data_IF_020719639674
#
_entry.id   IF_020719639674
#
_cell.length_a   1.000
_cell.length_b   1.000
_cell.length_c   1.000
_cell.angle_alpha   90.00
_cell.angle_beta   90.00
_cell.angle_gamma   90.00
#
_symmetry.space_group_name_H-M   'P 1'
#
loop_
_entity.id
_entity.type
_entity.pdbx_description
1 polymer ?
#
# COMPACT_ATOMS: atom_id res chain seq x y z
N UNK A 1 -6.96 -22.79 -1.88
CA UNK A 1 -7.41 -21.41 -0.79
C UNK A 1 -5.76 -20.55 -0.72
N UNK A 2 -5.99 -19.50 -1.35
CA UNK A 2 -4.41 -18.39 -1.73
C UNK A 2 -4.35 -18.40 -0.25
N UNK A 3 -3.54 -18.58 0.17
CA UNK A 3 -2.77 -18.17 1.51
C UNK A 3 -1.66 -16.63 0.86
N UNK A 4 -1.86 -15.39 1.32
CA UNK A 4 -1.34 -14.67 1.57
C UNK A 4 -1.09 -13.75 2.11
N UNK A 5 0.69 -13.36 2.74
CA UNK A 5 1.34 -13.02 4.07
C UNK A 5 1.57 -11.73 3.54
N UNK A 6 1.15 -10.58 3.78
CA UNK A 6 1.43 -8.78 3.77
C UNK A 6 2.49 -8.86 5.02
N UNK A 7 3.82 -7.89 4.96
CA UNK A 7 4.27 -7.77 5.86
C UNK A 7 4.00 -6.25 6.74
N UNK A 8 3.80 -5.85 7.73
CA UNK A 8 3.61 -4.56 7.94
C UNK A 8 3.97 -3.19 7.19
N UNK A 9 5.47 -3.50 6.86
CA UNK A 9 5.68 -2.44 5.38
C UNK A 9 4.95 -2.08 4.46
N UNK A 10 4.89 -3.38 3.80
CA UNK A 10 3.77 -3.17 2.64
C UNK A 10 2.86 -2.90 2.88
N UNK A 11 2.10 -3.32 3.26
CA UNK A 11 0.61 -3.05 3.88
C UNK A 11 0.49 -1.29 4.01
N UNK A 12 1.75 -0.96 5.34
CA UNK A 12 1.01 0.91 5.53
C UNK A 12 1.96 1.69 4.30
N UNK A 13 3.21 1.39 3.97
CA UNK A 13 3.22 1.85 2.21
C UNK A 13 2.52 2.10 1.55
N UNK A 14 1.53 1.12 0.81
CA UNK A 14 0.31 1.34 -0.21
C UNK A 14 -0.87 1.85 0.47
N UNK A 15 -0.92 2.27 1.96
CA UNK A 15 -2.05 2.86 2.60
C UNK A 15 -1.95 4.08 2.66
N UNK A 16 -0.12 4.72 2.79
CA UNK A 16 0.48 5.95 2.79
C UNK A 16 0.21 6.50 1.78
N UNK A 17 0.46 5.56 0.90
CA UNK A 17 0.93 6.01 -0.84
C UNK A 17 -0.93 6.53 -1.48
N UNK A 18 -1.56 5.64 -1.22
CA UNK A 18 -3.10 6.58 -1.72
C UNK A 18 -3.30 7.36 -0.95
N UNK A 19 -3.33 7.67 0.52
CA UNK A 19 -3.57 8.90 1.58
C UNK A 19 -2.64 10.06 1.49
N UNK A 20 -1.70 10.23 0.90
CA UNK A 20 -0.91 11.10 0.43
C UNK A 20 -1.28 12.02 -1.10
N UNK A 21 -2.18 10.92 -1.75
CA UNK A 21 -2.53 11.44 -3.13
C UNK A 21 -3.90 10.88 -3.47
N UNK A 22 -5.12 11.68 -2.29
CA UNK A 22 -6.19 10.92 -2.28
C UNK A 22 -7.26 11.46 -3.64
N UNK A 23 -6.39 12.49 -4.40
CA UNK A 23 -7.17 12.79 -5.50
C UNK A 23 -6.62 12.41 -6.89
N UNK A 24 -5.77 11.50 -6.70
CA UNK A 24 -4.71 10.85 -8.41
C UNK A 24 -4.86 9.29 -8.23
N UNK A 25 -4.63 8.55 -9.31
CA UNK A 25 -4.78 6.92 -9.04
C UNK A 25 -3.12 6.78 -8.66
N UNK A 26 -2.96 6.22 -7.52
CA UNK A 26 -1.74 5.37 -7.11
C UNK A 26 -1.08 4.10 -7.73
N UNK A 27 -0.23 3.87 -7.97
CA UNK A 27 0.59 2.83 -8.69
C UNK A 27 1.41 1.90 -7.79
N UNK A 28 1.93 0.83 -8.01
CA UNK A 28 3.16 0.14 -7.32
C UNK A 28 3.37 -1.34 -7.28
N UNK A 29 4.66 -1.57 -6.71
CA UNK A 29 4.86 -3.43 -7.10
C UNK A 29 5.31 -3.41 -5.40
N UNK A 30 4.89 -5.30 -5.45
CA UNK A 30 5.12 -6.05 -4.40
C UNK A 30 5.88 -6.97 -4.37
N UNK A 31 6.74 -6.48 -3.86
CA UNK A 31 8.23 -7.14 -3.98
C UNK A 31 7.37 -8.75 -2.64
N UNK A 32 8.00 -10.00 -3.32
CA UNK A 32 7.85 -10.74 -3.11
C UNK A 32 9.02 -11.51 -2.55
N UNK A 33 8.72 -12.72 -1.15
CA UNK A 33 10.36 -13.64 -0.69
C UNK A 33 10.48 -14.44 -1.70
N UNK A 34 11.22 -15.12 -2.49
CA UNK A 34 11.59 -16.25 -3.58
C UNK A 34 10.88 -17.33 -2.79
N UNK A 35 10.13 -18.03 -3.40
CA UNK A 35 9.05 -19.34 -2.58
C UNK A 35 10.01 -20.40 -2.33
N UNK A 36 9.85 -20.69 -1.35
CA UNK A 36 10.56 -22.39 -1.19
C UNK A 36 9.47 -23.45 -2.07
N UNK A 37 9.94 -24.52 -2.74
CA UNK A 37 9.43 -25.42 -3.38
C UNK A 37 8.60 -26.30 -2.83
N UNK A 38 7.98 -25.93 -1.39
CA UNK A 38 6.79 -26.55 -1.06
C UNK A 38 5.47 -25.72 -0.65
N UNK A 39 6.04 -24.47 -0.17
CA UNK A 39 4.85 -23.35 0.50
C UNK A 39 3.96 -22.71 -0.30
N UNK A 40 2.51 -23.08 -0.34
CA UNK A 40 1.52 -22.86 -0.80
C UNK A 40 0.79 -21.02 -0.88
N UNK A 41 1.96 -20.47 0.23
CA UNK A 41 1.84 -19.15 0.77
C UNK A 41 3.24 -18.44 -0.22
N UNK A 42 2.34 -17.38 -0.51
CA UNK A 42 3.25 -15.95 -1.01
C UNK A 42 3.34 -15.11 0.00
N UNK A 43 4.58 -14.52 0.56
CA UNK A 43 4.78 -13.51 1.41
C UNK A 43 5.28 -12.47 0.62
N UNK A 44 4.42 -11.49 0.89
CA UNK A 44 5.16 -10.35 0.22
C UNK A 44 6.00 -9.06 0.98
N UNK A 45 6.70 -8.94 1.29
CA UNK A 45 8.20 -8.73 2.14
C UNK A 45 8.02 -7.03 1.98
N UNK A 46 7.72 -6.11 0.83
CA UNK A 46 7.47 -5.15 0.47
C UNK A 46 6.77 -4.28 -0.40
N UNK A 47 6.37 -3.14 -0.38
CA UNK A 47 6.12 -2.70 -1.76
C UNK A 47 7.01 -1.23 -2.18
N UNK A 48 6.78 -1.16 -3.47
CA UNK A 48 7.36 -0.02 -4.16
C UNK A 48 6.74 1.17 -4.44
N UNK A 49 6.40 2.19 -4.02
CA UNK A 49 5.42 2.88 -4.61
C UNK A 49 6.17 3.66 -6.03
N UNK A 50 5.17 3.72 -6.80
CA UNK A 50 5.69 3.75 -8.27
C UNK A 50 5.23 5.32 -8.75
N UNK A 51 3.98 5.53 -8.65
CA UNK A 51 3.27 6.57 -9.70
C UNK A 51 2.03 7.23 -8.74
N UNK A 52 1.64 8.69 -8.95
CA UNK A 52 0.70 9.27 -8.97
C UNK A 52 0.33 9.74 -10.03
N UNK A 53 -0.62 9.30 -10.47
CA UNK A 53 -1.49 9.26 -12.15
C UNK A 53 -1.71 10.54 -11.88
N UNK A 54 -1.87 12.13 -12.20
CA UNK A 54 -3.08 12.87 -12.43
C UNK A 54 -4.10 12.34 -12.90
N UNK A 55 -4.96 11.44 -13.02
CA UNK A 55 -6.24 11.91 -13.33
C UNK A 55 -6.39 13.15 -13.74
N UNK A 56 -6.98 13.45 -15.39
CA UNK A 56 -6.85 15.21 -15.76
C UNK A 56 -8.11 15.68 -15.20
N UNK A 57 -8.63 15.62 -13.85
CA UNK A 57 -9.48 16.31 -13.16
C UNK A 57 -9.84 17.72 -13.04
N UNK A 58 -11.13 18.18 -12.84
CA UNK A 58 -11.02 19.42 -12.77
C UNK A 58 -10.81 19.86 -11.08
N UNK A 59 -10.28 20.88 -11.05
CA UNK A 59 -10.19 21.22 -9.55
C UNK A 59 -11.20 21.03 -8.06
N UNK A 60 -12.46 21.28 -8.91
CA UNK A 60 -13.32 21.06 -7.73
C UNK A 60 -14.25 19.41 -7.33
N UNK A 61 -13.61 18.40 -8.66
CA UNK A 61 -13.37 17.06 -8.56
C UNK A 61 -12.51 16.74 -7.23
N UNK A 62 -10.92 17.27 -7.61
CA UNK A 62 -10.04 16.58 -6.82
C UNK A 62 -10.14 17.03 -5.31
N UNK A 63 -10.56 18.34 -5.42
CA UNK A 63 -10.98 18.89 -3.93
C UNK A 63 -12.21 18.09 -2.68
N UNK A 64 -13.32 17.63 -3.97
CA UNK A 64 -14.53 16.43 -3.55
C UNK A 64 -13.49 15.28 -3.36
N UNK A 65 -12.78 14.28 -3.95
CA UNK A 65 -12.38 13.16 -3.74
C UNK A 65 -11.18 13.40 -2.63
N UNK A 66 -10.74 14.32 -1.97
CA UNK A 66 -9.94 14.93 -0.89
C UNK A 66 -10.85 14.66 -0.02
N UNK A 67 -11.84 15.35 -0.09
CA UNK A 67 -12.77 15.77 1.33
C UNK A 67 -13.78 13.96 1.30
N UNK A 68 -13.72 13.25 0.44
CA UNK A 68 -14.22 11.86 0.44
C UNK A 68 -13.66 10.73 0.50
N UNK A 69 -12.35 11.06 0.65
CA UNK A 69 -11.27 10.02 1.06
C UNK A 69 -11.73 8.85 2.18
N UNK A 70 -12.30 7.46 1.56
CA UNK A 70 -12.70 6.56 2.43
C UNK A 70 -11.68 5.55 2.53
N UNK A 71 -10.74 5.50 2.51
CA UNK A 71 -9.36 4.90 2.77
C UNK A 71 -8.72 4.85 4.40
N UNK A 72 -9.24 6.08 5.13
CA UNK A 72 -8.99 6.25 6.16
C UNK A 72 -10.10 5.81 7.17
N UNK A 73 -11.12 5.62 6.70
CA UNK A 73 -12.89 5.76 7.18
C UNK A 73 -12.61 4.25 7.25
N UNK A 74 -11.90 3.39 6.37
CA UNK A 74 -12.12 2.02 6.06
C UNK A 74 -11.41 1.30 6.80
N UNK A 75 -10.25 1.82 7.26
CA UNK A 75 -8.82 1.29 8.05
C UNK A 75 -8.95 1.31 9.39
N UNK A 76 -9.93 2.43 9.83
CA UNK A 76 -10.36 2.62 11.57
C UNK A 76 -11.40 1.74 11.68
N UNK A 77 -12.10 1.30 11.24
CA UNK A 77 -12.69 0.34 10.59
C UNK A 77 -12.55 -1.66 11.14
N UNK A 78 -11.30 -1.73 11.05
CA UNK A 78 -10.33 -2.43 10.82
C UNK A 78 -10.70 -3.53 9.90
N UNK A 79 -11.26 -3.15 8.81
CA UNK A 79 -11.32 -4.00 7.08
C UNK A 79 -10.41 -4.02 6.59
N UNK A 80 -9.59 -4.58 5.60
CA UNK A 80 -8.37 -4.64 5.19
C UNK A 80 -9.59 -4.28 3.63
N UNK A 81 -9.48 -3.31 2.80
CA UNK A 81 -9.56 -2.43 2.07
C UNK A 81 -9.02 -2.67 0.18
N UNK A 82 -8.49 -4.46 0.63
CA UNK A 82 -8.15 -5.36 -0.47
C UNK A 82 -8.70 -5.87 -1.37
N UNK A 83 -8.65 -6.03 -2.59
CA UNK A 83 -9.23 -6.85 -3.76
C UNK A 83 -7.62 -7.75 -4.34
N UNK A 84 -7.43 -8.79 -4.76
CA UNK A 84 -6.69 -9.31 -5.78
C UNK A 84 -7.64 -9.85 -6.33
N UNK A 85 -7.03 -10.00 -7.50
CA UNK A 85 -7.10 -10.88 -8.89
C UNK A 85 -6.05 -11.45 -9.48
N UNK A 86 -6.33 -12.35 -10.09
CA UNK A 86 -5.14 -13.15 -10.58
C UNK A 86 -4.82 -13.10 -12.16
N UNK A 87 -4.13 -13.49 -12.94
CA UNK A 87 -4.32 -13.33 -14.27
C UNK A 87 -3.93 -14.89 -14.80
N UNK A 88 -5.35 -15.20 -15.51
CA UNK A 88 -5.35 -16.15 -16.53
C UNK A 88 -6.07 -15.90 -17.62
N UNK A 89 -5.39 -16.81 -18.71
CA UNK A 89 -6.12 -16.86 -19.87
C UNK A 89 -6.24 -15.38 -20.53
N UNK A 90 -5.52 -14.43 -20.30
CA UNK A 90 -4.71 -13.29 -20.83
C UNK A 90 -6.04 -12.00 -19.92
N UNK A 91 -6.84 -12.69 -19.08
CA UNK A 91 -7.47 -11.59 -18.41
C UNK A 91 -7.37 -12.06 -16.42
N UNK A 92 -7.65 -10.86 -15.99
CA UNK A 92 -7.29 -11.01 -14.60
C UNK A 92 -8.89 -11.37 -14.09
N UNK A 93 -8.76 -12.02 -13.33
CA UNK A 93 -10.04 -13.04 -13.37
C UNK A 93 -9.73 -12.73 -11.19
N UNK A 94 -11.14 -11.95 -10.20
CA UNK A 94 -10.78 -12.06 -8.79
C UNK A 94 -10.82 -13.09 -7.92
N UNK A 95 -10.01 -13.07 -7.13
CA UNK A 95 -10.02 -14.33 -6.29
C UNK A 95 -10.59 -14.24 -5.33
N UNK A 96 -11.97 -15.17 -5.01
CA UNK A 96 -12.81 -15.06 -4.02
C UNK A 96 -12.40 -16.21 -2.45
N UNK A 97 -11.48 -16.85 -2.99
CA UNK A 97 -10.99 -17.90 -1.76
C UNK A 97 -9.45 -17.54 -0.82
N UNK A 98 -9.80 -15.92 -0.31
CA UNK A 98 -8.35 -15.80 0.01
C UNK A 98 -8.12 -15.62 0.98
N UNK A 99 -7.25 -16.01 1.60
CA UNK A 99 -7.01 -15.53 3.26
C UNK A 99 -5.59 -14.77 3.18
N UNK A 100 -5.79 -13.40 3.71
CA UNK A 100 -4.71 -12.38 3.84
C UNK A 100 -4.59 -12.20 5.27
N UNK A 101 -3.05 -13.00 5.33
CA UNK A 101 -2.76 -12.72 7.17
C UNK A 101 -1.60 -11.50 7.04
N UNK A 102 -0.94 -11.05 8.08
CA UNK A 102 -0.16 -10.01 8.52
C UNK A 102 0.88 -10.96 9.03
N UNK A 103 1.97 -10.45 8.71
CA UNK A 103 3.48 -11.08 9.63
C UNK A 103 3.57 -9.70 10.96
N UNK A 104 2.50 -9.10 11.50
CA UNK A 104 2.58 -8.86 13.00
C UNK A 104 1.18 -8.45 13.27
N UNK A 105 0.41 -9.17 14.20
CA UNK A 105 -1.13 -8.95 14.71
C UNK A 105 -1.40 -7.14 14.53
N UNK A 106 -0.23 -5.98 15.27
CA UNK A 106 -0.38 -4.74 15.30
C UNK A 106 -0.70 -3.78 13.81
N UNK A 107 0.00 -4.76 12.57
CA UNK A 107 0.21 -4.04 11.33
C UNK A 107 -1.05 -2.99 11.25
N UNK A 108 -2.56 -3.13 11.62
CA UNK A 108 -3.62 -2.36 11.37
C UNK A 108 -3.30 -1.09 12.73
N UNK A 109 -2.51 -0.94 13.42
CA UNK A 109 -2.58 -0.34 14.79
C UNK A 109 -1.47 0.31 14.59
N UNK A 110 -0.39 0.01 13.69
CA UNK A 110 0.65 0.76 13.33
C UNK A 110 0.40 1.59 12.06
N UNK A 111 -0.01 0.90 11.20
CA UNK A 111 -0.96 1.71 10.17
C UNK A 111 -1.89 3.24 10.65
N UNK A 112 -2.57 2.85 11.82
CA UNK A 112 -3.62 3.91 12.41
C UNK A 112 -2.42 5.01 12.88
N UNK A 113 -1.77 4.22 13.50
CA UNK A 113 -0.70 5.77 14.12
C UNK A 113 -0.01 6.12 13.24
N UNK A 114 0.68 5.63 12.34
CA UNK A 114 1.27 6.80 10.92
C UNK A 114 0.50 7.12 10.69
N UNK A 115 -1.03 6.98 9.86
CA UNK A 115 -2.10 8.15 9.78
C UNK A 115 -2.06 9.04 10.26
N UNK A 116 -1.96 9.10 11.75
CA UNK A 116 -2.42 10.20 12.95
C UNK A 116 -0.98 10.86 12.84
N UNK A 117 -0.06 10.26 12.48
CA UNK A 117 1.56 11.23 12.73
C UNK A 117 1.52 11.73 10.87
N UNK A 118 0.75 11.62 10.45
CA UNK A 118 1.27 11.72 8.84
C UNK A 118 1.68 12.11 8.33
N UNK A 119 2.64 10.50 8.79
CA UNK A 119 4.25 9.93 8.02
C UNK A 119 3.89 9.83 6.41
N UNK A 120 2.88 9.52 5.95
CA UNK A 120 2.04 9.60 4.17
C UNK A 120 3.22 10.83 3.68
N UNK A 121 3.45 11.85 4.42
CA UNK A 121 3.59 13.28 3.85
C UNK A 121 5.68 12.92 3.54
N UNK A 122 5.85 11.98 4.45
CA UNK A 122 7.07 11.71 4.17
C UNK A 122 7.53 10.25 2.93
N UNK A 123 6.97 9.97 2.89
CA UNK A 123 6.64 8.60 1.84
C UNK A 123 7.05 9.28 0.00
N UNK A 124 8.42 8.48 -0.33
CA UNK A 124 8.61 9.01 -1.36
C UNK A 124 8.70 7.84 -2.20
N UNK A 125 7.40 8.42 -3.91
CA UNK A 125 7.66 7.34 -4.67
C UNK A 125 8.38 7.28 -6.19
N UNK A 126 8.64 6.80 -6.83
CA UNK A 126 9.27 7.33 -8.22
C UNK A 126 9.07 8.37 -8.97
N UNK A 127 7.86 9.46 -9.22
CA UNK A 127 7.69 10.02 -9.66
C UNK A 127 8.52 11.19 -8.70
N UNK A 128 8.13 11.14 -7.09
CA UNK A 128 9.27 12.50 -6.65
C UNK A 128 10.68 12.04 -6.43
N UNK A 129 11.17 10.75 -7.07
CA UNK A 129 12.41 10.41 -7.37
C UNK A 129 12.91 10.92 -8.29
N UNK A 130 12.19 10.93 -9.72
CA UNK A 130 12.52 11.80 -10.91
C UNK A 130 12.50 13.00 -11.02
N UNK A 131 11.56 13.95 -10.31
CA UNK A 131 11.58 15.38 -9.92
C UNK A 131 12.84 15.50 -9.34
N UNK A 132 13.15 14.49 -8.58
CA UNK A 132 14.22 15.07 -7.53
C UNK A 132 15.46 13.16 -7.08
N UNK A 133 16.38 13.29 -7.58
CA UNK A 133 17.17 11.83 -7.59
C UNK A 133 17.98 11.24 -6.21
N UNK A 134 17.93 12.63 -5.31
CA UNK A 134 18.09 12.50 -3.98
C UNK A 134 17.34 12.29 -3.23
N UNK A 135 15.71 11.67 -3.78
CA UNK A 135 14.69 11.47 -2.60
C UNK A 135 14.70 9.90 -2.72
N UNK A 136 14.80 9.27 -1.06
CA UNK A 136 14.77 8.02 -1.46
C UNK A 136 13.33 6.82 -1.43
N UNK A 137 13.11 6.50 -2.53
CA UNK A 137 12.19 5.56 -3.60
C UNK A 137 12.18 4.50 -2.51
N UNK A 138 13.80 4.22 -1.92
CA UNK A 138 13.28 2.43 -0.81
C UNK A 138 12.54 3.06 0.80
N UNK A 139 12.06 4.17 0.56
CA UNK A 139 11.78 4.85 2.16
C UNK A 139 12.24 4.25 3.61
N UNK A 140 13.81 4.45 3.82
CA UNK A 140 14.29 3.48 4.69
C UNK A 140 14.42 4.15 5.91
N UNK A 141 14.14 5.56 6.25
CA UNK A 141 13.59 6.01 7.41
C UNK A 141 12.31 5.37 7.96
N UNK A 142 11.55 5.48 6.91
CA UNK A 142 9.54 4.92 7.13
C UNK A 142 9.88 3.97 7.57
N UNK A 143 10.77 2.79 6.95
CA UNK A 143 10.31 1.21 6.95
C UNK A 143 11.11 1.51 8.74
N UNK A 144 12.40 2.08 9.26
CA UNK A 144 13.00 2.28 10.34
C UNK A 144 11.63 2.43 11.60
N UNK A 145 10.98 3.56 11.06
CA UNK A 145 9.33 3.58 12.36
C UNK A 145 8.46 2.60 12.17
N UNK A 146 8.11 2.06 10.96
CA UNK A 146 7.56 0.95 10.91
C UNK A 146 7.60 0.07 11.52
N UNK A 147 8.95 -0.49 11.71
CA UNK A 147 9.36 -1.50 12.29
C UNK A 147 9.55 -1.84 13.80
N UNK A 148 9.61 -0.17 14.44
CA UNK A 148 9.35 0.38 16.28
C UNK A 148 8.06 0.80 16.35
N UNK A 149 7.09 0.80 15.70
CA UNK A 149 5.41 0.56 16.09
C UNK A 149 4.98 -0.78 15.50
N UNK A 150 5.83 -1.73 14.64
CA UNK A 150 4.96 -3.39 14.31
C UNK A 150 5.34 -3.83 15.97
#
# INVERSE_FOLDING_TARGET
MTNIKLSCKAYCKMILHAVKYPHAAVNGVLLAKKSSLHSDQIEFVDVVPLFHISINLTPLAEIALMMVNSTDIAIHKGSIPLKIAQHSDGNFVPCDNLNISFDSDNTINTCITLLEKLAFNNLIDFDNHFDNIKLDWKNIRLNEEIEKLK
#
